data_IF_348931105005
#
_entry.id   IF_348931105005
#
_cell.length_a   1.000
_cell.length_b   1.000
_cell.length_c   1.000
_cell.angle_alpha   90.00
_cell.angle_beta   90.00
_cell.angle_gamma   90.00
#
_symmetry.space_group_name_H-M   'P 1'
#
loop_
_entity.id
_entity.type
_entity.pdbx_description
1 polymer ?
#
# COMPACT_ATOMS: atom_id res chain seq x y z
N UNK A 1 -28.00 24.75 -3.47
CA UNK A 1 -27.14 24.52 -5.12
C UNK A 1 -26.22 24.40 -4.45
N UNK A 2 -25.48 23.32 -5.03
CA UNK A 2 -25.73 21.46 -5.11
C UNK A 2 -25.28 20.51 -4.22
N UNK A 3 -26.03 20.20 -3.51
CA UNK A 3 -25.60 18.68 -2.92
C UNK A 3 -25.16 17.56 -4.24
N UNK A 4 -24.08 18.28 -4.78
CA UNK A 4 -23.53 17.33 -5.58
C UNK A 4 -22.53 15.95 -4.85
N UNK A 5 -23.43 15.49 -4.26
CA UNK A 5 -22.71 14.19 -3.24
C UNK A 5 -21.74 13.37 -4.32
N UNK A 6 -20.51 13.92 -4.37
CA UNK A 6 -19.81 13.21 -5.46
C UNK A 6 -19.63 11.68 -5.26
N UNK A 7 -20.23 10.68 -5.88
CA UNK A 7 -20.01 9.36 -5.93
C UNK A 7 -18.84 8.68 -6.30
N UNK A 8 -18.03 8.13 -5.33
CA UNK A 8 -16.98 7.77 -5.87
C UNK A 8 -16.69 6.80 -6.82
N UNK A 9 -16.06 6.79 -7.94
CA UNK A 9 -15.96 5.92 -9.00
C UNK A 9 -15.52 4.99 -8.60
N UNK A 10 -15.52 3.34 -8.18
CA UNK A 10 -15.16 2.43 -8.52
C UNK A 10 -14.44 1.62 -9.12
N UNK A 11 -13.50 1.07 -8.80
CA UNK A 11 -12.84 0.25 -10.12
C UNK A 11 -12.51 -1.40 -9.39
N UNK A 12 -11.94 -2.15 -10.12
CA UNK A 12 -11.45 -3.81 -9.86
C UNK A 12 -9.86 -3.13 -9.68
N UNK A 13 -9.15 -3.77 -8.86
CA UNK A 13 -8.02 -3.80 -8.16
C UNK A 13 -7.07 -4.58 -9.09
N UNK A 14 -5.75 -3.56 -9.45
CA UNK A 14 -4.90 -3.99 -10.40
C UNK A 14 -3.87 -4.70 -9.27
N UNK A 15 -3.09 -6.43 -8.99
CA UNK A 15 -2.43 -6.45 -7.98
C UNK A 15 -1.61 -6.97 -9.03
N UNK A 16 -0.91 -6.83 -10.21
CA UNK A 16 0.76 -7.24 -11.02
C UNK A 16 1.86 -6.72 -10.04
N UNK A 17 1.49 -5.33 -9.44
CA UNK A 17 3.20 -5.18 -8.51
C UNK A 17 3.11 -6.22 -7.39
N UNK A 18 2.51 -7.05 -6.93
CA UNK A 18 2.65 -7.74 -6.22
C UNK A 18 4.15 -9.01 -6.12
N UNK A 19 4.07 -9.29 -7.58
CA UNK A 19 5.23 -9.83 -7.58
C UNK A 19 6.62 -9.81 -6.95
N UNK A 20 6.79 -8.02 -6.98
CA UNK A 20 8.04 -7.35 -6.99
C UNK A 20 7.54 -6.32 -5.55
N UNK A 21 6.78 -6.72 -4.50
CA UNK A 21 6.36 -5.95 -3.50
C UNK A 21 7.52 -5.23 -2.64
N UNK A 22 8.11 -6.32 -2.35
CA UNK A 22 9.09 -6.03 -1.83
C UNK A 22 9.91 -4.53 -2.11
N UNK A 23 9.89 -4.31 -3.27
CA UNK A 23 11.21 -3.47 -3.92
C UNK A 23 10.51 -1.75 -3.72
N UNK A 24 8.95 -2.25 -3.77
CA UNK A 24 8.18 -0.59 -3.40
C UNK A 24 8.42 -0.36 -1.90
N UNK A 25 7.73 -1.53 -1.00
CA UNK A 25 7.67 -1.56 0.49
C UNK A 25 8.88 -0.86 1.52
N UNK A 26 10.12 -1.44 0.97
CA UNK A 26 11.46 -0.94 1.60
C UNK A 26 11.17 0.62 1.24
N UNK A 27 11.56 0.88 0.42
CA UNK A 27 11.92 2.10 0.16
C UNK A 27 10.57 3.05 0.39
N UNK A 28 9.34 2.46 0.34
CA UNK A 28 8.59 3.29 1.67
C UNK A 28 8.43 3.37 2.74
N UNK A 29 8.69 2.22 3.95
CA UNK A 29 9.28 1.82 5.03
C UNK A 29 10.62 2.75 5.53
N UNK A 30 11.69 2.63 4.98
CA UNK A 30 12.69 3.61 5.34
C UNK A 30 12.85 4.91 5.78
N UNK A 31 11.80 5.79 5.63
CA UNK A 31 11.77 7.16 5.43
C UNK A 31 10.35 7.42 5.97
N UNK A 32 9.85 7.03 6.90
CA UNK A 32 8.54 7.25 7.69
C UNK A 32 9.02 8.36 9.11
N UNK A 33 10.24 8.55 9.81
CA UNK A 33 9.93 9.23 10.96
C UNK A 33 11.02 10.40 10.99
N UNK A 34 12.07 11.25 9.86
CA UNK A 34 12.51 12.14 10.39
C UNK A 34 12.56 13.23 9.53
N UNK A 35 13.07 13.66 8.28
CA UNK A 35 13.42 14.13 7.32
C UNK A 35 12.65 15.52 6.54
N UNK A 36 11.32 16.02 6.58
CA UNK A 36 10.43 16.48 5.08
C UNK A 36 9.38 16.59 6.02
N UNK A 37 9.02 17.07 6.66
CA UNK A 37 7.74 17.65 7.08
C UNK A 37 7.15 19.10 6.42
N UNK A 38 8.45 19.61 5.83
CA UNK A 38 8.45 21.13 6.01
C UNK A 38 7.99 21.17 4.04
N UNK A 39 8.91 20.36 3.35
CA UNK A 39 8.98 20.68 1.71
C UNK A 39 7.50 20.77 0.60
N UNK A 40 6.48 19.74 1.40
CA UNK A 40 5.68 19.81 0.45
C UNK A 40 4.37 20.83 1.25
N UNK A 41 4.66 21.57 2.55
CA UNK A 41 3.55 22.07 3.10
C UNK A 41 3.11 23.07 2.39
N UNK A 42 3.48 23.75 1.24
CA UNK A 42 2.56 24.66 0.78
C UNK A 42 2.32 24.02 -0.48
N UNK A 43 2.05 22.88 -0.81
CA UNK A 43 1.48 22.66 -2.05
C UNK A 43 0.70 21.48 -1.39
N UNK A 44 0.47 20.81 -0.16
CA UNK A 44 -0.05 19.86 0.78
C UNK A 44 -1.17 20.91 1.19
N UNK A 45 -2.69 21.33 0.56
CA UNK A 45 -3.24 22.23 1.64
C UNK A 45 -4.96 21.87 1.60
N UNK A 46 -5.15 20.32 2.17
CA UNK A 46 -6.85 20.49 2.43
C UNK A 46 -6.72 21.27 4.02
N UNK A 47 -7.99 22.28 3.41
CA UNK A 47 -8.49 23.27 4.76
C UNK A 47 -9.31 22.72 5.58
N UNK A 48 -9.56 23.35 6.85
CA UNK A 48 -10.82 23.01 7.62
C UNK A 48 -11.72 22.99 7.33
N UNK A 49 -12.15 24.34 6.13
CA UNK A 49 -13.51 25.00 5.67
C UNK A 49 -14.29 23.19 5.13
N UNK A 50 -13.56 22.82 4.49
CA UNK A 50 -13.84 21.51 2.98
C UNK A 50 -13.78 20.35 4.07
N UNK A 51 -12.56 20.13 5.20
CA UNK A 51 -12.06 19.18 5.35
C UNK A 51 -12.45 19.00 7.22
N UNK A 52 -13.33 19.49 7.56
CA UNK A 52 -12.72 20.04 9.12
C UNK A 52 -12.07 18.89 10.03
N UNK A 53 -12.77 17.57 10.31
CA UNK A 53 -12.67 16.33 11.00
C UNK A 53 -10.79 15.35 10.59
N UNK A 54 -10.56 15.67 9.54
CA UNK A 54 -9.59 14.97 8.89
C UNK A 54 -8.43 15.89 7.80
N UNK A 55 -8.71 17.28 7.74
CA UNK A 55 -7.81 18.09 6.92
C UNK A 55 -6.16 17.68 7.10
N UNK A 56 -5.80 17.61 8.30
CA UNK A 56 -4.46 17.16 9.14
C UNK A 56 -4.47 15.96 8.31
N UNK A 57 -4.71 15.22 8.40
CA UNK A 57 -4.73 13.58 8.30
C UNK A 57 -4.15 13.42 6.62
N UNK A 58 -5.29 14.34 6.06
CA UNK A 58 -5.62 14.16 4.55
C UNK A 58 -3.50 15.30 4.24
N UNK A 59 -3.60 16.09 4.92
CA UNK A 59 -2.16 16.67 4.33
C UNK A 59 -1.04 16.21 4.69
N UNK A 60 -1.09 15.25 5.91
CA UNK A 60 0.32 13.75 6.23
C UNK A 60 0.49 12.89 4.87
N UNK A 61 -1.18 12.40 4.40
CA UNK A 61 -0.88 11.15 3.45
C UNK A 61 -0.70 11.99 2.00
N UNK A 62 -0.77 13.79 2.12
CA UNK A 62 -0.06 14.07 0.50
C UNK A 62 1.61 14.28 0.58
N UNK A 63 1.73 14.61 2.15
CA UNK A 63 3.08 15.04 1.80
C UNK A 63 3.82 13.78 1.95
N UNK A 64 3.02 12.71 2.31
CA UNK A 64 3.90 11.02 2.25
C UNK A 64 3.92 10.74 0.58
N UNK A 65 2.66 11.03 0.08
CA UNK A 65 2.67 10.45 -1.27
C UNK A 65 3.81 11.21 -2.32
N UNK A 66 3.61 12.52 -2.44
CA UNK A 66 4.61 13.61 -3.13
C UNK A 66 6.04 12.52 -2.19
N UNK A 67 6.61 12.40 -1.24
CA UNK A 67 7.66 11.56 -0.92
C UNK A 67 7.48 10.77 -1.72
N UNK A 68 7.00 9.53 -1.92
CA UNK A 68 7.22 8.52 -2.56
C UNK A 68 6.97 8.70 -4.08
N UNK A 69 6.25 9.91 -4.64
CA UNK A 69 6.46 10.29 -6.08
C UNK A 69 7.77 10.38 -5.84
N UNK A 70 8.35 11.82 -5.61
CA UNK A 70 9.80 11.76 -5.42
C UNK A 70 10.95 10.64 -5.49
N UNK A 71 10.60 9.50 -4.54
CA UNK A 71 11.85 8.05 -4.68
C UNK A 71 11.27 7.38 -5.64
N UNK A 72 10.35 7.50 -6.18
CA UNK A 72 10.02 6.36 -7.48
C UNK A 72 10.77 6.71 -9.11
N UNK A 73 10.22 8.26 -8.82
CA UNK A 73 10.46 8.85 -10.15
C UNK A 73 11.62 9.82 -10.38
N UNK A 74 12.34 10.40 -9.46
CA UNK A 74 13.48 11.22 -9.29
C UNK A 74 14.79 11.06 -8.70
N UNK A 75 14.35 9.93 -8.14
CA UNK A 75 15.93 9.14 -7.50
C UNK A 75 15.56 8.01 -7.18
N UNK A 76 15.34 7.21 -8.59
CA UNK A 76 15.17 5.97 -8.79
C UNK A 76 16.56 5.18 -7.81
N UNK A 77 16.34 4.64 -6.73
CA UNK A 77 17.53 3.38 -6.39
C UNK A 77 18.29 2.81 -7.64
N UNK A 78 18.02 2.51 -8.49
CA UNK A 78 18.34 1.85 -10.03
C UNK A 78 17.39 1.54 -10.60
N UNK A 79 18.01 1.30 -11.99
CA UNK A 79 16.71 1.00 -12.60
C UNK A 79 15.66 -0.16 -13.15
N UNK A 80 15.35 0.02 -11.75
CA UNK A 80 14.48 -1.65 -11.54
C UNK A 80 13.16 -1.67 -11.61
N UNK A 81 12.65 -0.16 -11.36
CA UNK A 81 11.27 -0.35 -11.33
C UNK A 81 10.17 -0.36 -12.56
N UNK A 82 9.45 -1.00 -12.79
CA UNK A 82 8.12 -1.18 -13.65
C UNK A 82 7.02 -0.07 -13.43
N UNK A 83 7.28 1.04 -14.36
CA UNK A 83 6.75 2.30 -14.35
C UNK A 83 5.23 2.03 -14.08
N UNK A 84 4.26 1.32 -14.75
CA UNK A 84 3.20 0.70 -14.63
C UNK A 84 2.39 0.21 -13.11
N UNK A 85 3.93 -0.90 -12.66
CA UNK A 85 3.62 -1.57 -11.48
C UNK A 85 3.51 0.02 -10.32
N UNK A 86 4.70 0.78 -10.59
CA UNK A 86 4.84 2.07 -9.13
C UNK A 86 3.22 2.71 -9.13
N UNK A 87 2.52 2.90 -10.57
CA UNK A 87 1.21 3.67 -10.25
C UNK A 87 0.40 2.35 -9.90
N UNK A 88 0.43 1.75 -10.01
CA UNK A 88 -0.57 0.69 -9.26
C UNK A 88 -0.34 0.05 -7.72
N UNK A 89 0.83 0.21 -7.58
CA UNK A 89 1.36 0.36 -6.04
C UNK A 89 0.67 1.70 -5.27
N UNK A 90 1.03 2.45 -6.09
CA UNK A 90 0.94 4.46 -5.18
C UNK A 90 -0.93 4.21 -5.30
N UNK A 91 -1.49 3.61 -6.11
CA UNK A 91 -2.90 3.63 -6.26
C UNK A 91 -3.38 2.74 -5.06
N UNK A 92 -3.06 1.36 -4.96
CA UNK A 92 -3.36 0.79 -3.98
C UNK A 92 -2.98 1.46 -2.31
N UNK A 93 -1.59 2.08 -2.27
CA UNK A 93 -1.53 2.55 -1.32
C UNK A 93 -2.29 3.48 -1.06
N UNK A 94 -2.43 4.46 -1.45
CA UNK A 94 -3.42 6.31 -1.19
C UNK A 94 -4.62 5.18 -0.92
N UNK A 95 -5.48 4.34 -1.43
CA UNK A 95 -6.50 3.88 -0.74
C UNK A 95 -6.78 3.35 0.49
N UNK A 96 -5.60 2.62 0.58
CA UNK A 96 -5.26 1.87 2.30
C UNK A 96 -5.08 3.06 2.98
N UNK A 97 -4.32 4.12 2.82
CA UNK A 97 -3.87 5.48 3.88
C UNK A 97 -5.57 6.00 4.27
N UNK A 98 -6.09 6.65 3.00
CA UNK A 98 -7.00 7.36 3.27
C UNK A 98 -8.22 6.33 3.97
N UNK A 99 -8.47 4.97 3.52
CA UNK A 99 -9.53 4.52 4.38
C UNK A 99 -9.39 3.78 5.91
N UNK A 100 -7.77 4.36 6.19
CA UNK A 100 -7.40 4.46 7.67
C UNK A 100 -7.50 5.78 8.69
N UNK A 101 -8.05 6.86 7.88
CA UNK A 101 -8.35 8.03 8.49
C UNK A 101 -9.91 8.08 9.04
N UNK A 102 -9.63 8.59 10.33
CA UNK A 102 -11.43 8.24 10.56
C UNK A 102 -11.93 9.20 10.44
N UNK A 103 -13.44 8.11 10.15
CA UNK A 103 -14.34 9.26 9.33
C UNK A 103 -14.57 9.80 7.92
N UNK A 104 -13.00 9.66 7.34
CA UNK A 104 -12.65 10.03 5.91
C UNK A 104 -13.93 9.94 4.97
N UNK A 105 -14.85 10.63 4.27
CA UNK A 105 -15.11 10.41 3.09
C UNK A 105 -15.00 10.53 2.07
N UNK A 106 -13.92 11.05 1.54
CA UNK A 106 -12.92 11.46 0.65
C UNK A 106 -12.71 10.53 -0.32
N UNK A 107 -13.32 10.74 -1.47
CA UNK A 107 -12.58 9.53 -2.77
C UNK A 107 -11.25 10.02 -2.81
N UNK A 108 -10.61 8.97 -3.04
CA UNK A 108 -9.05 8.34 -3.79
C UNK A 108 -8.72 9.36 -4.74
N UNK A 109 -10.38 9.17 -5.85
CA UNK A 109 -9.85 10.33 -6.65
C UNK A 109 -10.26 11.82 -6.93
N UNK A 110 -11.16 11.88 -5.74
CA UNK A 110 -10.86 13.83 -5.61
C UNK A 110 -9.85 13.95 -5.02
N UNK A 111 -9.48 13.35 -3.77
CA UNK A 111 -8.26 13.79 -3.34
C UNK A 111 -6.91 13.84 -3.86
N UNK A 112 -6.80 12.71 -5.04
CA UNK A 112 -5.73 13.06 -5.98
C UNK A 112 -5.81 13.97 -6.47
N UNK A 113 -7.59 14.63 -7.58
CA UNK A 113 -7.86 15.71 -8.24
C UNK A 113 -7.12 17.22 -7.26
N UNK A 114 -7.20 17.43 -6.04
CA UNK A 114 -7.14 18.13 -5.48
C UNK A 114 -5.56 18.41 -5.10
N UNK A 115 -4.64 17.81 -5.11
CA UNK A 115 -3.13 17.25 -5.31
C UNK A 115 -3.11 18.19 -6.54
N UNK A 116 -3.64 17.82 -7.88
CA UNK A 116 -3.12 18.15 -9.07
C UNK A 116 -3.13 19.82 -9.34
N UNK A 117 -4.41 20.14 -8.91
CA UNK A 117 -5.23 21.37 -8.52
C UNK A 117 -3.92 22.28 -7.74
N UNK A 118 -3.44 21.77 -6.41
CA UNK A 118 -2.99 22.24 -5.52
C UNK A 118 -1.29 22.71 -6.07
N UNK A 119 -0.45 21.77 -6.87
CA UNK A 119 0.58 21.36 -7.57
C UNK A 119 0.54 21.19 -9.03
N UNK A 120 -0.05 22.14 -9.81
CA UNK A 120 -0.26 22.38 -11.39
C UNK A 120 1.13 22.09 -11.90
N UNK A 121 2.26 21.91 -11.29
CA UNK A 121 3.66 21.99 -12.28
C UNK A 121 4.24 20.70 -11.89
N UNK A 122 3.64 19.70 -10.90
CA UNK A 122 4.80 18.81 -10.75
C UNK A 122 4.14 17.38 -11.75
N UNK A 123 5.80 17.46 -12.31
CA UNK A 123 5.36 15.91 -13.34
C UNK A 123 4.70 14.37 -12.68
N UNK A 124 5.33 14.73 -11.94
CA UNK A 124 5.65 12.59 -11.06
C UNK A 124 3.97 12.66 -10.74
N UNK A 125 2.92 13.82 -10.37
CA UNK A 125 1.20 13.67 -9.90
C UNK A 125 0.83 13.94 -11.33
N UNK A 126 1.13 14.43 -11.96
CA UNK A 126 0.69 14.12 -13.49
C UNK A 126 0.95 12.49 -13.95
N UNK A 127 1.98 12.38 -14.10
CA UNK A 127 2.03 10.84 -14.76
C UNK A 127 1.24 9.86 -14.12
N UNK A 128 0.57 10.14 -12.79
CA UNK A 128 -0.77 9.12 -12.16
C UNK A 128 -1.68 9.40 -12.61
N UNK A 129 -2.17 10.05 -13.67
CA UNK A 129 -3.49 10.81 -14.21
C UNK A 129 -3.68 9.25 -14.88
N UNK A 130 -5.17 9.25 -14.78
CA UNK A 130 -5.64 7.74 -15.00
C UNK A 130 -5.90 6.55 -14.35
N UNK A 131 -4.73 6.70 -13.18
CA UNK A 131 -4.23 5.37 -12.65
C UNK A 131 -4.75 5.62 -11.13
N UNK A 132 -5.27 6.47 -10.91
CA UNK A 132 -5.42 6.64 -9.16
C UNK A 132 -7.01 6.80 -9.65
N UNK A 133 -7.96 5.47 -8.42
CA UNK A 133 -9.19 5.36 -8.62
C UNK A 133 -9.57 5.00 -7.35
N UNK A 134 -10.68 4.60 -7.15
CA UNK A 134 -11.18 4.15 -5.72
C UNK A 134 -11.21 2.60 -6.00
N UNK A 135 -10.81 1.92 -5.38
CA UNK A 135 -11.31 0.57 -4.88
C UNK A 135 -12.11 0.19 -4.21
N UNK A 136 -12.91 -1.03 -5.26
CA UNK A 136 -13.78 -1.81 -4.07
C UNK A 136 -13.73 -2.23 -2.96
N UNK A 137 -14.27 -2.32 -2.23
CA UNK A 137 -13.68 -2.49 -0.36
C UNK A 137 -13.13 -3.84 -0.45
N UNK A 138 -13.61 -4.60 -0.88
CA UNK A 138 -13.96 -6.32 -0.88
C UNK A 138 -12.34 -6.16 -1.50
N UNK A 139 -11.94 -5.73 -2.57
CA UNK A 139 -10.77 -5.83 -3.31
C UNK A 139 -9.97 -5.26 -2.31
N UNK A 140 -10.02 -4.01 -1.71
CA UNK A 140 -9.28 -3.44 -1.06
C UNK A 140 -8.51 -4.51 0.42
N UNK A 141 -9.81 -5.16 0.65
CA UNK A 141 -9.08 -6.20 1.87
C UNK A 141 -8.50 -7.36 1.02
N UNK A 142 -8.46 -7.76 -0.21
CA UNK A 142 -7.99 -8.77 -0.24
C UNK A 142 -6.31 -8.35 -0.77
N UNK A 143 -6.15 -6.88 -1.42
CA UNK A 143 -4.78 -6.31 -1.44
C UNK A 143 -3.96 -6.52 -0.13
N UNK A 144 -4.77 -5.84 1.56
CA UNK A 144 -4.53 -6.12 2.27
C UNK A 144 -3.78 -7.05 3.08
N UNK A 145 -4.33 -8.67 2.74
CA UNK A 145 -4.25 -9.60 2.81
C UNK A 145 -3.01 -9.70 1.99
N UNK A 146 -2.91 -9.90 0.81
CA UNK A 146 -1.82 -10.15 0.14
C UNK A 146 -0.27 -9.40 0.61
N UNK A 147 -0.56 -8.10 0.73
CA UNK A 147 0.21 -7.13 1.55
C UNK A 147 1.36 -7.48 2.74
N UNK A 148 0.13 -7.87 4.11
CA UNK A 148 0.52 -8.94 5.18
C UNK A 148 1.49 -10.31 5.06
N UNK A 149 0.92 -11.08 3.97
CA UNK A 149 1.44 -12.53 3.69
C UNK A 149 3.06 -11.98 2.99
N UNK A 150 3.39 -11.13 2.16
CA UNK A 150 4.50 -10.42 1.77
C UNK A 150 5.12 -10.28 2.94
N UNK A 151 4.62 -8.89 3.61
CA UNK A 151 5.46 -8.44 4.87
C UNK A 151 6.22 -9.51 5.79
N UNK A 152 4.93 -10.16 6.11
CA UNK A 152 5.33 -11.65 7.08
C UNK A 152 6.80 -12.91 6.63
N UNK A 153 6.16 -12.80 5.31
CA UNK A 153 7.38 -13.75 4.75
C UNK A 153 8.97 -12.92 4.63
N UNK A 154 8.89 -11.80 4.00
CA UNK A 154 9.59 -10.76 4.24
C UNK A 154 10.30 -10.78 5.65
N UNK A 155 9.98 -10.53 6.42
CA UNK A 155 10.45 -10.47 8.05
C UNK A 155 10.44 -11.80 8.71
N UNK A 156 10.33 -13.06 8.22
CA UNK A 156 10.81 -14.19 8.32
C UNK A 156 11.97 -14.58 7.92
N UNK A 157 12.22 -14.65 6.71
CA UNK A 157 12.76 -14.13 5.80
C UNK A 157 14.56 -14.04 6.51
N UNK A 158 14.41 -12.95 6.69
CA UNK A 158 15.34 -11.83 7.58
C UNK A 158 15.86 -12.52 9.10
N UNK A 159 14.85 -12.36 9.45
CA UNK A 159 15.28 -13.30 11.07
C UNK A 159 15.86 -14.61 10.74
N UNK A 160 15.47 -15.54 10.07
CA UNK A 160 16.12 -16.53 9.46
C UNK A 160 17.56 -16.31 9.02
N UNK A 161 17.36 -15.40 7.99
CA UNK A 161 19.07 -15.56 7.76
C UNK A 161 19.77 -14.70 8.64
N UNK A 162 19.76 -14.11 9.65
CA UNK A 162 20.15 -13.03 10.86
C UNK A 162 20.41 -13.95 11.43
N UNK A 163 20.57 -15.25 11.80
CA UNK A 163 21.04 -16.11 12.99
C UNK A 163 19.96 -15.94 14.11
N UNK A 164 19.05 -16.20 14.03
CA UNK A 164 17.54 -16.69 14.98
C UNK A 164 18.11 -15.11 16.50
N UNK A 165 18.12 -14.23 16.20
CA UNK A 165 18.05 -13.30 17.57
C UNK A 165 16.67 -13.07 17.89
N UNK A 166 15.69 -13.48 17.17
CA UNK A 166 14.33 -12.90 17.41
C UNK A 166 13.32 -14.49 17.84
N UNK A 167 13.63 -15.33 18.01
CA UNK A 167 12.99 -16.78 17.69
C UNK A 167 11.69 -16.23 17.86
N UNK A 168 10.94 -15.53 19.13
CA UNK A 168 9.57 -15.37 19.23
C UNK A 168 8.90 -14.54 18.40
N UNK A 169 9.81 -13.40 18.05
CA UNK A 169 9.70 -12.89 16.97
C UNK A 169 8.60 -13.47 15.75
N UNK A 170 9.52 -14.57 15.10
CA UNK A 170 9.49 -15.34 13.67
C UNK A 170 8.22 -16.18 13.94
N UNK A 171 8.27 -17.02 15.54
CA UNK A 171 6.70 -17.62 15.37
C UNK A 171 5.67 -16.61 15.51
N UNK A 172 5.95 -15.45 16.00
CA UNK A 172 4.24 -14.96 16.09
C UNK A 172 4.49 -14.70 14.59
N UNK A 173 5.29 -13.98 13.96
CA UNK A 173 4.83 -13.60 12.32
C UNK A 173 4.42 -15.20 11.48
N UNK A 174 4.71 -15.58 12.32
CA UNK A 174 4.70 -17.45 11.31
C UNK A 174 3.10 -17.56 11.32
N UNK A 175 2.92 -17.58 12.41
CA UNK A 175 1.86 -17.93 12.83
C UNK A 175 0.20 -16.95 12.42
N UNK A 176 0.67 -15.44 12.25
CA UNK A 176 0.30 -14.58 11.60
C UNK A 176 0.14 -14.55 9.72
N UNK A 177 1.25 -14.96 9.55
CA UNK A 177 1.35 -15.78 7.60
C UNK A 177 0.08 -16.70 7.53
N UNK A 178 0.63 -17.93 8.49
CA UNK A 178 -0.19 -18.79 8.50
C UNK A 178 -1.72 -18.23 8.63
N UNK A 179 -2.45 -17.81 9.41
CA UNK A 179 -3.54 -17.38 9.42
C UNK A 179 -4.21 -16.73 8.32
N UNK A 180 -3.58 -15.45 7.78
CA UNK A 180 -3.72 -15.08 6.85
C UNK A 180 -3.66 -15.98 5.48
N UNK A 181 -2.73 -16.62 5.05
CA UNK A 181 -2.87 -17.47 4.32
C UNK A 181 -4.28 -18.76 4.21
N UNK A 182 -4.37 -19.01 5.40
CA UNK A 182 -5.90 -19.63 5.13
C UNK A 182 -6.97 -18.47 5.20
N UNK A 183 -6.91 -17.53 5.54
CA UNK A 183 -7.57 -16.61 4.90
C UNK A 183 -7.91 -16.30 3.03
N UNK A 184 -7.07 -16.32 2.74
CA UNK A 184 -6.64 -16.43 1.58
C UNK A 184 -7.00 -17.44 0.66
N UNK A 185 -6.97 -18.87 1.21
CA UNK A 185 -7.59 -19.62 0.69
C UNK A 185 -8.99 -19.99 1.20
N UNK A 186 -9.12 -18.98 1.99
CA UNK A 186 -10.90 -18.99 2.14
C UNK A 186 -11.65 -18.36 1.13
N UNK A 187 -10.82 -16.82 0.33
CA UNK A 187 -11.27 -15.78 -0.23
C UNK A 187 -11.10 -16.57 -1.76
N UNK A 188 -10.29 -17.70 -1.70
CA UNK A 188 -9.80 -18.33 -3.55
C UNK A 188 -11.41 -18.80 -3.70
N UNK A 189 -11.71 -19.59 -3.08
CA UNK A 189 -13.24 -19.98 -3.31
C UNK A 189 -14.47 -19.18 -4.02
N UNK A 190 -14.22 -18.03 -4.16
CA UNK A 190 -15.00 -16.96 -4.61
C UNK A 190 -14.78 -15.73 -5.86
N UNK A 191 -14.07 -16.83 -6.86
CA UNK A 191 -13.87 -15.96 -8.81
C UNK A 191 -13.14 -15.15 -8.70
N UNK A 192 -12.28 -14.56 -7.75
CA UNK A 192 -11.78 -12.96 -8.29
C UNK A 192 -10.58 -13.48 -9.15
N UNK A 193 -10.17 -13.57 -10.24
CA UNK A 193 -9.36 -13.50 -11.09
C UNK A 193 -7.82 -13.10 -10.99
N UNK A 194 -7.72 -11.71 -10.65
CA UNK A 194 -6.26 -11.27 -10.43
C UNK A 194 -6.11 -11.29 -9.04
N UNK A 195 -7.07 -11.58 -7.96
CA UNK A 195 -6.09 -12.48 -6.42
C UNK A 195 -5.81 -13.31 -6.88
N UNK A 196 -6.51 -13.90 -7.26
CA UNK A 196 -5.92 -15.46 -7.47
C UNK A 196 -4.55 -15.90 -7.89
N UNK A 197 -4.34 -14.86 -9.18
CA UNK A 197 -3.68 -15.07 -9.98
C UNK A 197 -1.99 -14.75 -9.13
N UNK A 198 -2.53 -13.37 -7.95
CA UNK A 198 -1.22 -13.00 -7.07
C UNK A 198 -1.17 -13.58 -6.39
N UNK A 199 -2.38 -14.49 -5.49
CA UNK A 199 -2.55 -14.70 -4.50
C UNK A 199 -1.21 -16.55 -4.74
N UNK A 200 -1.68 -17.00 -5.80
CA UNK A 200 -0.84 -18.42 -6.60
C UNK A 200 0.65 -18.24 -6.51
N UNK A 201 0.91 -16.96 -7.00
CA UNK A 201 2.75 -16.38 -6.99
C UNK A 201 3.10 -16.02 -5.92
N UNK A 202 2.24 -15.73 -4.99
CA UNK A 202 2.98 -16.03 -3.50
C UNK A 202 2.89 -17.25 -2.63
N UNK A 203 2.09 -18.05 -3.24
CA UNK A 203 2.07 -20.00 -2.15
C UNK A 203 3.29 -19.95 -2.83
N UNK A 204 3.85 -20.06 -4.23
CA UNK A 204 5.05 -20.52 -4.60
C UNK A 204 6.30 -20.43 -3.48
N UNK A 205 6.13 -18.93 -3.03
CA UNK A 205 7.33 -18.47 -2.24
C UNK A 205 6.81 -19.23 -0.91
N UNK A 206 5.60 -19.19 -0.28
CA UNK A 206 5.44 -19.88 0.96
C UNK A 206 6.18 -20.83 0.96
N UNK A 207 5.48 -21.74 0.18
CA UNK A 207 6.11 -23.40 0.36
C UNK A 207 7.87 -23.68 0.56
N UNK A 208 8.02 -22.50 0.01
CA UNK A 208 9.57 -22.40 0.17
C UNK A 208 10.10 -22.06 1.45
N UNK A 209 9.38 -21.30 2.33
CA UNK A 209 9.34 -20.64 3.71
C UNK A 209 9.64 -21.77 4.16
N UNK A 210 10.71 -22.25 4.63
CA UNK A 210 11.26 -22.95 6.39
C UNK A 210 10.48 -21.87 7.44
N UNK A 211 9.69 -22.36 7.76
CA UNK A 211 8.63 -21.66 9.01
C UNK A 211 9.58 -21.74 10.07
N UNK A 212 9.95 -20.63 10.69
CA UNK A 212 11.00 -20.72 11.92
C UNK A 212 10.16 -22.21 12.87
N UNK A 213 10.55 -22.97 13.17
CA UNK A 213 10.77 -24.50 13.69
C UNK A 213 11.10 -24.18 15.03
N UNK A 214 10.58 -23.59 15.86
CA UNK A 214 10.23 -24.08 17.51
C UNK A 214 9.70 -25.70 17.13
N UNK A 215 9.96 -27.03 17.42
CA UNK A 215 9.25 -28.24 17.95
C UNK A 215 8.28 -27.61 18.68
N UNK A 216 7.19 -28.04 17.93
CA UNK A 216 5.61 -27.70 18.51
C UNK A 216 5.19 -28.73 19.32
N UNK A 217 6.33 -29.43 20.01
CA UNK A 217 6.21 -30.44 21.36
C UNK A 217 6.83 -29.85 22.24
N UNK A 218 5.83 -29.44 23.51
CA UNK A 218 5.59 -28.88 24.50
C UNK A 218 4.79 -28.59 25.20
#
# INVERSE_FOLDING_TARGET
>A
MTDNKLSCIYKNANYEFFNDLDKYTQSASENEESRYRDDYSSTCKFDEENYPEFSQSLNVVCKKLKFLLNLFFNNPKENTYNVNYIRTFLNYWLNDQLIKINKNTLCVSVFYQNMIIQDTRNQELRNLSGHIYDIYLDELKNMYLLHSLHKNYEMINRIINNEHENKKVCIHLAEECASDYKKAEETYSNKNTNFYEAFKSFKSKYDKLNLCTGSLNG
#
